data_IF_604996538947
#
_entry.id   IF_604996538947
#
_cell.length_a   1.000
_cell.length_b   1.000
_cell.length_c   1.000
_cell.angle_alpha   90.00
_cell.angle_beta   90.00
_cell.angle_gamma   90.00
#
_symmetry.space_group_name_H-M   'P 1'
#
loop_
_entity.id
_entity.type
_entity.pdbx_description
1 polymer ?
#
# COMPACT_ATOMS: atom_id res chain seq x y z
N UNK A 1 -1.89 -1.56 9.65
CA UNK A 1 -0.85 -0.15 9.22
C UNK A 1 -0.53 0.42 9.86
N UNK A 2 0.88 0.65 9.48
CA UNK A 2 1.82 1.79 10.08
C UNK A 2 1.88 3.18 9.11
N UNK A 3 1.38 4.18 10.30
CA UNK A 3 1.35 5.41 9.44
C UNK A 3 3.01 6.48 10.04
N UNK A 4 3.11 6.63 8.56
CA UNK A 4 4.54 7.05 8.31
C UNK A 4 4.78 8.02 9.35
N UNK A 5 4.22 9.11 9.47
CA UNK A 5 4.50 9.83 10.73
C UNK A 5 4.82 9.55 11.56
N UNK A 6 4.25 8.15 12.02
CA UNK A 6 3.88 7.88 13.64
C UNK A 6 5.65 6.13 13.78
N UNK A 7 6.00 6.68 12.87
CA UNK A 7 7.77 5.60 12.78
C UNK A 7 8.81 6.42 12.42
N UNK A 8 10.15 6.35 12.99
CA UNK A 8 11.19 7.05 12.51
C UNK A 8 11.88 6.47 11.02
N UNK A 9 12.56 7.24 10.03
CA UNK A 9 13.18 6.53 9.24
C UNK A 9 14.09 5.14 9.38
N UNK A 10 15.13 5.15 10.76
CA UNK A 10 15.78 4.11 10.49
C UNK A 10 15.12 2.87 10.98
N UNK A 11 13.92 2.68 11.79
CA UNK A 11 12.98 1.72 11.82
C UNK A 11 12.05 1.30 11.34
N UNK A 12 11.69 2.34 10.10
CA UNK A 12 11.04 1.82 9.06
C UNK A 12 12.34 1.31 7.97
N UNK A 13 13.34 1.62 7.97
CA UNK A 13 14.39 1.34 6.92
C UNK A 13 14.36 -0.47 7.49
N UNK A 14 14.55 -0.56 8.76
CA UNK A 14 14.68 -1.68 9.53
C UNK A 14 13.41 -2.99 9.29
N UNK A 15 12.47 -2.60 9.13
CA UNK A 15 11.08 -3.35 9.12
C UNK A 15 11.39 -3.70 7.86
N UNK A 16 12.04 -3.05 7.13
CA UNK A 16 11.92 -2.80 5.50
C UNK A 16 12.81 -4.45 5.09
N UNK A 17 13.87 -4.27 5.91
CA UNK A 17 15.14 -4.79 5.48
C UNK A 17 14.52 -6.47 5.98
N UNK A 18 14.32 -6.68 7.21
CA UNK A 18 13.45 -7.52 7.49
C UNK A 18 12.34 -8.85 7.18
N UNK A 19 11.65 -7.57 5.80
CA UNK A 19 10.55 -7.98 5.53
C UNK A 19 9.32 -7.69 6.21
N UNK A 20 9.67 -7.46 7.47
CA UNK A 20 8.03 -7.04 7.99
C UNK A 20 7.22 -6.10 7.44
N UNK A 21 7.52 -4.99 6.54
CA UNK A 21 6.59 -3.95 5.64
C UNK A 21 7.38 -4.56 4.28
N UNK A 22 6.34 -4.90 3.42
CA UNK A 22 6.58 -5.14 2.11
C UNK A 22 5.91 -4.19 1.51
N UNK A 23 4.88 -3.24 1.84
CA UNK A 23 4.11 -2.40 0.18
C UNK A 23 3.69 -0.80 1.26
N UNK A 24 3.70 0.07 0.58
CA UNK A 24 3.43 1.01 1.11
C UNK A 24 1.72 1.77 0.36
N UNK A 25 0.85 2.61 1.15
CA UNK A 25 -0.01 2.85 0.27
C UNK A 25 -0.31 4.54 1.25
N UNK A 26 -1.54 4.72 -0.23
CA UNK A 26 -1.99 6.59 -0.17
C UNK A 26 -3.28 6.55 0.97
N UNK A 27 -2.99 6.96 2.61
CA UNK A 27 -4.19 6.77 3.06
C UNK A 27 -5.35 7.80 2.95
N UNK A 28 -5.08 9.32 2.11
CA UNK A 28 -6.34 9.94 1.37
C UNK A 28 -6.63 8.81 0.00
N UNK A 29 -6.01 8.09 -0.61
CA UNK A 29 -6.62 7.76 -1.80
C UNK A 29 -7.24 6.30 -1.36
N UNK A 30 -7.07 5.79 -0.74
CA UNK A 30 -6.97 3.93 -0.05
C UNK A 30 -6.11 3.35 -1.00
N UNK A 31 -4.96 3.60 -1.95
CA UNK A 31 -4.46 3.01 -2.47
C UNK A 31 -3.46 2.17 -2.13
N UNK A 32 -2.62 0.89 -2.30
CA UNK A 32 -2.14 0.49 -1.79
C UNK A 32 -0.66 -0.17 -3.07
N UNK A 33 0.24 -0.38 -2.75
CA UNK A 33 1.16 -1.22 -4.19
C UNK A 33 2.79 -0.97 -3.49
N UNK A 34 3.31 -1.30 -4.38
CA UNK A 34 4.70 -1.52 -3.81
C UNK A 34 5.70 -0.12 -3.31
N UNK A 35 6.64 -1.03 -2.63
CA UNK A 35 7.65 0.33 -1.77
C UNK A 35 8.24 1.06 -2.86
N UNK A 36 8.85 0.72 -3.85
CA UNK A 36 9.49 1.54 -5.01
C UNK A 36 8.24 1.99 -6.35
N UNK A 37 6.95 2.11 -5.71
CA UNK A 37 6.17 2.71 -6.78
C UNK A 37 6.87 4.17 -7.05
N UNK A 38 6.96 4.91 -8.11
CA UNK A 38 7.37 6.06 -8.54
C UNK A 38 6.22 7.20 -7.78
N UNK A 39 4.65 6.60 -7.48
CA UNK A 39 3.94 7.54 -7.38
C UNK A 39 4.16 7.34 -6.03
N UNK A 40 4.63 6.66 -5.39
CA UNK A 40 4.63 6.45 -3.75
C UNK A 40 5.72 7.62 -3.19
N UNK A 41 6.54 7.76 -4.19
CA UNK A 41 8.17 8.79 -3.74
C UNK A 41 7.54 10.29 -3.55
N UNK A 42 6.61 10.33 -4.13
CA UNK A 42 6.04 12.04 -4.49
C UNK A 42 5.05 12.00 -2.87
N UNK A 43 5.05 10.62 -2.66
CA UNK A 43 4.28 11.40 -1.60
C UNK A 43 4.53 11.68 -0.22
N UNK A 44 3.41 12.83 0.29
CA UNK A 44 4.10 13.52 1.69
C UNK A 44 3.91 12.44 2.68
N UNK A 45 4.64 12.19 3.60
CA UNK A 45 4.85 11.71 4.89
C UNK A 45 3.38 11.57 5.59
N UNK A 46 2.63 12.26 6.15
CA UNK A 46 1.64 12.32 6.36
C UNK A 46 0.44 11.39 5.67
N UNK A 47 0.35 11.32 4.53
CA UNK A 47 -0.37 10.40 4.01
C UNK A 47 -0.35 8.85 3.38
N UNK A 48 1.46 8.67 4.04
CA UNK A 48 1.94 7.79 3.64
C UNK A 48 1.78 6.78 4.73
N UNK A 49 1.09 5.30 4.48
CA UNK A 49 0.80 4.31 5.51
C UNK A 49 2.11 2.73 5.05
N UNK A 50 1.94 1.84 5.96
CA UNK A 50 2.67 0.54 5.26
C UNK A 50 2.18 -0.45 6.05
N UNK A 51 1.98 -1.49 5.26
CA UNK A 51 1.27 -2.88 5.51
C UNK A 51 2.73 -3.77 5.16
N UNK A 52 2.33 -5.25 6.08
CA UNK A 52 3.19 -5.83 5.98
C UNK A 52 3.28 -7.10 4.83
N UNK A 53 1.45 -7.11 4.48
CA UNK A 53 1.73 -7.47 3.01
C UNK A 53 0.14 -7.27 2.47
N UNK A 54 -0.02 -7.93 0.95
CA UNK A 54 -0.95 -7.24 0.32
C UNK A 54 -2.66 -7.37 1.31
N UNK A 55 -2.77 -8.59 2.14
CA UNK A 55 -4.27 -8.80 2.73
C UNK A 55 -3.96 -7.79 3.83
N UNK A 56 -2.96 -7.60 4.50
CA UNK A 56 -3.51 -6.76 5.92
C UNK A 56 -4.19 -5.22 4.70
N UNK A 57 -3.35 -5.34 3.95
CA UNK A 57 -3.66 -3.67 2.88
C UNK A 57 -5.53 -3.82 2.85
N UNK A 58 -5.83 -5.11 1.96
CA UNK A 58 -6.84 -5.27 1.87
C UNK A 58 -8.03 -4.97 2.82
N UNK A 59 -7.60 -5.95 4.21
CA UNK A 59 -8.46 -5.47 5.12
C UNK A 59 -8.45 -4.01 5.41
N UNK A 60 -7.59 -3.17 5.05
CA UNK A 60 -7.79 -1.86 5.80
C UNK A 60 -8.64 -1.32 4.65
N UNK A 61 -9.32 -1.89 3.66
CA UNK A 61 -9.82 -1.31 2.35
C UNK A 61 -9.18 -0.56 1.29
N UNK A 62 -8.14 -0.62 1.31
CA UNK A 62 -6.61 -0.23 0.38
C UNK A 62 -6.95 -1.21 -1.52
N UNK A 63 -7.35 -0.46 -2.23
CA UNK A 63 -7.27 -1.49 -3.51
C UNK A 63 -5.89 -1.55 -3.81
N UNK A 64 -5.09 -1.89 -5.02
CA UNK A 64 -4.01 -2.49 -5.48
C UNK A 64 -3.82 -1.35 -6.41
N UNK A 65 -2.40 -0.28 -6.31
CA UNK A 65 -2.43 0.85 -7.86
C UNK A 65 -2.12 0.34 -8.91
N UNK A 66 -2.89 0.89 -10.05
CA UNK A 66 -3.12 0.28 -11.55
C UNK A 66 -1.57 0.67 -12.08
N UNK A 67 -0.59 1.28 -11.61
CA UNK A 67 0.39 1.47 -12.19
C UNK A 67 1.59 0.56 -11.65
N UNK A 68 1.87 0.30 -10.68
CA UNK A 68 2.91 -0.43 -10.22
C UNK A 68 2.53 -2.23 -10.00
N UNK A 69 1.28 -2.12 -9.54
CA UNK A 69 0.64 -3.45 -9.41
C UNK A 69 -0.57 -3.63 -10.78
N UNK A 70 -0.68 -3.25 -12.14
CA UNK A 70 -1.60 -3.65 -12.93
C UNK A 70 -2.87 -4.95 -13.33
N UNK A 71 -1.58 -6.16 -12.98
CA UNK A 71 -2.76 -7.38 -12.34
C UNK A 71 -3.61 -7.58 -11.40
N UNK A 72 -3.31 -7.30 -10.43
CA UNK A 72 -3.70 -6.82 -9.20
C UNK A 72 -4.85 -6.08 -8.65
N UNK A 73 -4.73 -4.63 -9.47
CA UNK A 73 -5.48 -3.67 -10.06
C UNK A 73 -6.61 -4.84 -10.79
N UNK A 74 -6.47 -5.08 -11.95
CA UNK A 74 -7.41 -5.64 -13.09
C UNK A 74 -8.39 -6.69 -12.16
N UNK A 75 -7.37 -7.78 -11.77
CA UNK A 75 -8.69 -8.51 -10.78
C UNK A 75 -9.21 -7.84 -9.55
N UNK A 76 -8.42 -6.97 -8.88
CA UNK A 76 -9.23 -6.33 -8.22
C UNK A 76 -10.94 -5.47 -8.28
N UNK A 77 -10.40 -4.88 -9.92
CA UNK A 77 -11.65 -4.41 -10.64
C UNK A 77 -12.90 -5.05 -11.04
N UNK A 78 -12.00 -6.17 -11.71
CA UNK A 78 -13.10 -7.36 -11.73
C UNK A 78 -13.96 -7.79 -10.57
N UNK A 79 -13.19 -8.11 -9.53
CA UNK A 79 -13.93 -8.92 -8.15
C UNK A 79 -14.92 -7.79 -7.42
N UNK A 80 -14.44 -6.60 -7.43
CA UNK A 80 -15.39 -5.95 -7.18
C UNK A 80 -16.91 -5.00 -7.89
N UNK A 81 -16.54 -5.90 -9.27
CA UNK A 81 -17.64 -5.16 -9.80
C UNK A 81 -18.74 -6.57 -9.61
N UNK A 82 -17.98 -8.01 -9.64
CA UNK A 82 -19.04 -8.93 -9.43
C UNK A 82 -19.57 -8.92 -8.17
N UNK A 83 -19.08 -8.77 -7.29
CA UNK A 83 -19.01 -8.72 -5.93
C UNK A 83 -20.36 -7.79 -6.03
N UNK A 84 -20.81 -6.78 -6.72
CA UNK A 84 -22.28 -5.63 -6.24
C UNK A 84 -23.04 -6.01 -7.25
N UNK A 85 -22.49 -7.03 -8.66
CA UNK A 85 -23.59 -8.07 -8.60
C UNK A 85 -24.67 -9.18 -7.99
#
# INVERSE_FOLDING_TARGET
MICHDAIDDADLRRLILVGAIRYGGNQRLGIYGRLDCASGRRMKRRARVFFADEDAARAAGFRPCGHCMPDAYKFWRRTASGVLA
#
